data_IF_018696801954
#
_entry.id   IF_018696801954
#
_cell.length_a   1.000
_cell.length_b   1.000
_cell.length_c   1.000
_cell.angle_alpha   90.00
_cell.angle_beta   90.00
_cell.angle_gamma   90.00
#
_symmetry.space_group_name_H-M   'P 1'
#
loop_
_entity.id
_entity.type
_entity.pdbx_description
1 polymer ?
#
# COMPACT_ATOMS: atom_id res chain seq x y z
N UNK A 1 9.17 -14.96 -3.96
CA UNK A 1 9.42 -14.29 -2.52
C UNK A 1 10.82 -14.04 -2.46
N UNK A 2 11.65 -13.15 -1.50
CA UNK A 2 12.91 -13.36 -1.23
C UNK A 2 13.81 -13.88 -0.49
N UNK A 3 14.33 -14.68 -1.17
CA UNK A 3 15.22 -15.96 0.45
C UNK A 3 16.65 -14.91 0.39
N UNK A 4 17.07 -15.12 1.50
CA UNK A 4 18.52 -14.76 2.27
C UNK A 4 19.26 -15.57 2.50
N UNK A 5 20.76 -15.18 2.22
CA UNK A 5 21.89 -16.31 3.23
C UNK A 5 22.33 -14.88 3.43
N UNK A 6 22.90 -15.69 4.77
CA UNK A 6 24.07 -14.40 5.28
C UNK A 6 25.39 -15.11 5.74
N UNK A 7 26.52 -14.68 5.52
CA UNK A 7 27.93 -15.21 5.16
C UNK A 7 27.98 -14.98 7.28
N UNK A 8 28.97 -15.39 6.97
CA UNK A 8 29.82 -15.00 8.42
C UNK A 8 30.35 -13.88 8.86
N UNK A 9 29.92 -12.64 7.66
CA UNK A 9 30.19 -11.36 8.21
C UNK A 9 29.07 -10.87 8.45
N UNK A 10 27.84 -11.57 8.25
CA UNK A 10 26.61 -11.32 8.35
C UNK A 10 26.37 -9.91 7.06
N UNK A 11 26.82 -10.46 5.93
CA UNK A 11 26.35 -9.82 4.52
C UNK A 11 25.22 -10.38 3.92
N UNK A 12 24.09 -10.30 3.43
CA UNK A 12 23.30 -10.60 3.18
C UNK A 12 23.60 -10.54 1.40
N UNK A 13 22.73 -11.97 1.17
CA UNK A 13 23.17 -12.57 -0.35
C UNK A 13 21.57 -12.66 -0.70
N UNK A 14 20.69 -11.60 -1.12
CA UNK A 14 19.60 -11.75 -1.48
C UNK A 14 19.58 -12.44 -2.89
N UNK A 15 18.21 -13.41 -3.01
CA UNK A 15 17.94 -14.06 -4.00
C UNK A 15 16.75 -14.32 -4.58
N UNK A 16 15.53 -14.32 -5.67
CA UNK A 16 13.99 -15.01 -5.35
C UNK A 16 14.68 -16.01 -5.76
N UNK A 17 13.43 -16.57 -5.08
CA UNK A 17 12.80 -18.32 -5.06
C UNK A 17 11.19 -18.06 -5.39
N UNK A 18 10.85 -19.66 -5.55
CA UNK A 18 9.41 -19.44 -6.05
C UNK A 18 9.21 -20.43 -5.39
N UNK A 19 7.39 -20.60 -5.24
CA UNK A 19 6.81 -21.88 -4.41
C UNK A 19 5.65 -21.55 -5.18
N UNK A 20 5.11 -23.34 -5.55
CA UNK A 20 3.77 -23.59 -5.80
C UNK A 20 2.86 -23.50 -4.91
N UNK A 21 1.75 -22.86 -4.75
CA UNK A 21 0.45 -23.45 -4.35
C UNK A 21 -0.61 -24.12 -5.03
N UNK A 22 -0.73 -25.33 -4.64
CA UNK A 22 -2.50 -25.66 -5.19
C UNK A 22 -3.60 -25.45 -4.84
N UNK A 23 -4.49 -26.31 -5.54
CA UNK A 23 -6.10 -25.65 -5.04
C UNK A 23 -6.47 -26.07 -3.75
N UNK A 24 -5.38 -26.60 -3.14
CA UNK A 24 -6.17 -26.96 -1.66
C UNK A 24 -5.05 -25.96 -0.68
N UNK A 25 -4.47 -25.11 -1.28
CA UNK A 25 -3.41 -24.64 -0.70
C UNK A 25 -1.72 -25.13 -0.37
N UNK A 26 -1.63 -26.18 -0.97
CA UNK A 26 -0.12 -26.83 -0.26
C UNK A 26 0.81 -26.23 -1.12
N UNK A 27 2.00 -25.82 -0.02
CA UNK A 27 2.28 -25.09 -0.57
C UNK A 27 3.89 -26.00 -1.27
N UNK A 28 4.43 -26.36 -1.85
CA UNK A 28 5.98 -26.81 -2.66
C UNK A 28 7.03 -26.01 -3.01
N UNK A 29 7.80 -25.80 -2.50
CA UNK A 29 9.13 -24.64 -2.48
C UNK A 29 9.78 -25.24 -4.15
N UNK A 30 9.63 -23.89 -5.09
CA UNK A 30 10.91 -24.55 -6.04
C UNK A 30 12.41 -24.53 -5.30
N UNK A 31 13.31 -25.93 -5.61
CA UNK A 31 14.43 -26.43 -5.26
C UNK A 31 15.69 -25.38 -6.12
N UNK A 32 14.96 -23.61 -6.29
CA UNK A 32 15.63 -23.22 -7.57
C UNK A 32 16.12 -21.70 -7.41
N UNK A 33 17.10 -20.96 -7.19
CA UNK A 33 17.08 -19.25 -7.25
C UNK A 33 16.80 -19.10 -8.59
N UNK A 34 15.49 -18.55 -8.70
CA UNK A 34 14.44 -18.02 -10.31
C UNK A 34 15.57 -16.40 -10.56
N UNK A 35 15.92 -15.86 -9.76
CA UNK A 35 16.79 -14.34 -10.10
C UNK A 35 17.27 -14.17 -8.88
N UNK A 36 18.84 -14.09 -9.27
CA UNK A 36 20.00 -13.45 -8.35
C UNK A 36 20.42 -12.67 -8.10
N UNK A 37 20.79 -12.01 -7.14
CA UNK A 37 21.29 -10.67 -6.98
C UNK A 37 22.25 -10.09 -7.98
N UNK A 38 21.50 -8.57 -8.78
CA UNK A 38 22.38 -8.41 -9.81
C UNK A 38 23.49 -7.86 -9.51
N UNK A 39 24.84 -7.73 -10.56
CA UNK A 39 26.34 -7.60 -9.49
C UNK A 39 26.42 -6.01 -9.82
N UNK A 40 25.21 -5.33 -10.04
CA UNK A 40 25.20 -3.71 -10.60
C UNK A 40 24.08 -3.18 -9.42
N UNK A 41 23.52 -4.68 -7.99
CA UNK A 41 22.90 -3.62 -7.32
C UNK A 41 23.84 -3.88 -5.88
N UNK A 42 23.44 -3.63 -4.27
CA UNK A 42 23.74 -3.89 -2.94
C UNK A 42 22.81 -4.95 -2.75
N UNK A 43 22.98 -5.30 -1.34
CA UNK A 43 22.15 -6.16 -0.82
C UNK A 43 20.71 -5.85 -0.54
N UNK A 44 20.43 -4.99 -0.97
CA UNK A 44 19.02 -4.13 -1.51
C UNK A 44 18.17 -4.65 -2.51
N UNK A 45 18.13 -6.06 -2.62
CA UNK A 45 17.19 -6.38 -3.75
C UNK A 45 16.04 -7.36 -3.53
N UNK A 46 14.95 -7.02 -3.07
CA UNK A 46 14.02 -8.08 -3.14
C UNK A 46 12.30 -7.92 -3.35
N UNK A 47 11.53 -7.89 -2.75
CA UNK A 47 9.82 -7.94 -3.08
C UNK A 47 9.37 -7.92 -4.49
N UNK A 48 9.57 -9.05 -4.92
CA UNK A 48 9.51 -9.64 -6.12
C UNK A 48 7.81 -9.66 -6.41
N UNK A 49 7.03 -8.98 -7.52
CA UNK A 49 5.81 -9.35 -8.14
C UNK A 49 5.97 -9.59 -9.32
N UNK A 50 5.17 -11.00 -9.52
CA UNK A 50 4.84 -11.28 -10.94
C UNK A 50 3.65 -11.07 -11.34
N UNK A 51 3.29 -10.59 -12.73
CA UNK A 51 2.18 -10.45 -13.36
C UNK A 51 2.17 -11.19 -14.53
N UNK A 52 1.02 -10.84 -15.43
CA UNK A 52 0.54 -11.22 -16.61
C UNK A 52 0.36 -10.06 -17.60
N UNK A 53 1.26 -9.70 -18.80
CA UNK A 53 0.92 -8.53 -19.38
C UNK A 53 0.89 -9.19 -20.77
N UNK A 54 -0.54 -8.96 -21.37
CA UNK A 54 -0.87 -9.65 -22.74
C UNK A 54 -0.30 -11.24 -22.98
N UNK A 55 -0.82 -12.11 -21.91
CA UNK A 55 -0.50 -13.76 -22.03
C UNK A 55 1.29 -13.84 -21.94
N UNK A 56 1.65 -12.62 -21.87
CA UNK A 56 3.60 -13.31 -21.39
C UNK A 56 3.64 -13.05 -19.49
N UNK A 57 4.34 -13.82 -19.39
CA UNK A 57 4.43 -13.00 -18.14
C UNK A 57 6.05 -12.56 -17.59
N UNK A 58 5.85 -11.56 -16.34
CA UNK A 58 7.03 -10.50 -16.33
C UNK A 58 7.03 -10.38 -14.80
N UNK A 59 8.10 -10.08 -14.06
CA UNK A 59 8.39 -9.76 -12.47
C UNK A 59 8.95 -8.57 -12.58
N UNK A 60 8.70 -7.91 -11.56
CA UNK A 60 9.21 -6.83 -10.94
C UNK A 60 9.85 -6.83 -9.55
N UNK A 61 10.95 -6.76 -9.59
CA UNK A 61 11.65 -6.04 -8.17
C UNK A 61 12.74 -5.38 -7.91
N UNK A 62 12.02 -4.95 -6.43
CA UNK A 62 12.64 -3.54 -5.91
C UNK A 62 14.19 -4.15 -5.77
N UNK A 63 14.97 -3.17 -5.96
CA UNK A 63 16.65 -2.71 -5.63
C UNK A 63 17.24 -1.48 -5.45
N UNK A 64 17.97 -1.66 -5.20
CA UNK A 64 19.25 -0.63 -4.97
C UNK A 64 20.48 -0.28 -5.39
N UNK A 65 20.63 0.17 -6.24
CA UNK A 65 21.99 0.01 -7.17
C UNK A 65 23.12 0.52 -6.22
N UNK A 66 24.25 0.62 -6.63
CA UNK A 66 25.76 0.98 -6.26
C UNK A 66 25.91 2.54 -5.67
N UNK A 67 24.87 3.48 -6.39
CA UNK A 67 25.03 4.50 -6.06
C UNK A 67 24.25 4.83 -5.11
N UNK A 68 23.60 3.88 -4.47
CA UNK A 68 22.81 3.89 -3.49
C UNK A 68 21.44 4.77 -3.74
N UNK A 69 20.71 4.21 -5.23
CA UNK A 69 19.67 5.05 -5.47
C UNK A 69 18.75 3.82 -5.49
N UNK A 70 17.54 4.28 -5.57
CA UNK A 70 15.81 2.95 -5.35
C UNK A 70 16.24 2.78 -7.20
N UNK A 71 15.45 1.64 -7.53
CA UNK A 71 15.52 1.38 -8.69
C UNK A 71 14.05 -0.29 -8.30
N UNK A 72 13.65 -0.14 -9.86
CA UNK A 72 12.74 -1.14 -10.00
C UNK A 72 13.36 -1.77 -11.44
N UNK A 73 13.48 -3.28 -11.19
CA UNK A 73 14.14 -4.24 -12.64
C UNK A 73 12.65 -5.19 -12.72
N UNK A 74 12.74 -4.61 -14.23
CA UNK A 74 11.70 -5.72 -14.93
C UNK A 74 12.70 -6.86 -15.33
N UNK A 75 12.14 -7.92 -14.88
CA UNK A 75 12.38 -9.61 -15.90
C UNK A 75 11.01 -9.71 -16.48
N UNK A 76 11.45 -10.66 -18.03
CA UNK A 76 10.83 -11.35 -18.41
C UNK A 76 11.00 -12.97 -18.26
N UNK A 77 9.76 -13.56 -18.10
CA UNK A 77 9.83 -15.25 -18.12
C UNK A 77 10.47 -15.93 -19.63
N UNK A 78 11.52 -16.41 -19.35
CA UNK A 78 11.65 -17.28 -20.82
C UNK A 78 10.63 -18.56 -21.60
N UNK A 79 10.36 -18.76 -20.24
CA UNK A 79 9.81 -20.37 -20.38
C UNK A 79 8.25 -19.96 -20.01
N UNK A 80 7.36 -21.26 -19.93
CA UNK A 80 6.12 -21.13 -19.23
C UNK A 80 6.21 -21.86 -18.03
N UNK A 81 7.09 -22.52 -17.35
CA UNK A 81 7.67 -23.21 -16.19
C UNK A 81 7.91 -21.83 -15.54
N UNK A 82 8.01 -20.61 -15.23
CA UNK A 82 8.35 -19.27 -14.74
C UNK A 82 9.37 -19.96 -13.80
N UNK A 83 10.39 -20.47 -14.14
CA UNK A 83 11.77 -21.07 -13.73
C UNK A 83 12.87 -20.35 -13.99
N UNK A 84 12.89 -19.85 -15.40
CA UNK A 84 13.72 -19.29 -16.04
C UNK A 84 13.42 -17.76 -16.74
N UNK A 85 14.00 -16.76 -16.33
CA UNK A 85 13.40 -15.14 -15.84
C UNK A 85 15.17 -14.64 -16.63
N UNK A 86 14.80 -13.50 -17.80
CA UNK A 86 16.03 -12.92 -18.29
C UNK A 86 15.29 -11.39 -18.00
N UNK A 87 16.41 -10.24 -17.35
CA UNK A 87 16.66 -9.36 -17.55
C UNK A 87 16.14 -8.45 -18.61
N UNK A 88 15.29 -7.18 -18.72
CA UNK A 88 14.96 -6.72 -19.87
C UNK A 88 15.68 -5.41 -19.29
N UNK A 89 15.31 -4.53 -18.06
CA UNK A 89 15.66 -3.72 -17.82
C UNK A 89 15.60 -2.62 -16.67
N UNK A 90 16.02 -1.87 -15.87
CA UNK A 90 15.25 -1.20 -15.04
C UNK A 90 14.26 -0.01 -15.83
N UNK A 91 13.02 -0.42 -15.00
CA UNK A 91 12.06 -0.05 -15.33
C UNK A 91 11.71 1.80 -15.09
N UNK A 92 11.40 2.41 -16.44
CA UNK A 92 11.58 3.73 -16.23
C UNK A 92 9.60 3.69 -15.79
N UNK A 93 9.82 4.37 -14.71
CA UNK A 93 8.59 5.54 -14.24
C UNK A 93 8.38 6.99 -14.13
N UNK A 94 9.66 7.30 -14.69
CA UNK A 94 9.88 8.77 -14.11
C UNK A 94 10.08 8.78 -12.80
N UNK A 95 11.19 8.01 -12.65
CA UNK A 95 11.58 8.21 -10.85
C UNK A 95 12.46 9.34 -10.63
N UNK A 96 12.75 9.87 -9.75
CA UNK A 96 13.31 11.53 -9.48
C UNK A 96 14.71 10.58 -9.02
N UNK A 97 14.91 9.34 -8.28
CA UNK A 97 16.08 9.03 -7.50
C UNK A 97 16.56 9.26 -6.55
N UNK A 98 15.55 9.87 -5.93
CA UNK A 98 15.95 10.43 -4.59
C UNK A 98 15.63 9.21 -3.46
N UNK A 99 15.00 8.32 -3.68
CA UNK A 99 14.89 7.27 -2.79
C UNK A 99 15.78 6.00 -2.82
N UNK A 100 16.24 5.87 -1.70
CA UNK A 100 17.45 4.59 -1.36
C UNK A 100 17.01 3.16 -1.81
N UNK A 101 15.63 3.25 -1.79
CA UNK A 101 15.23 1.96 -2.12
C UNK A 101 13.68 1.98 -2.44
N UNK A 102 13.36 1.12 -3.50
CA UNK A 102 12.01 0.91 -4.03
C UNK A 102 11.89 -0.73 -3.12
N UNK A 103 11.44 -0.39 -2.17
CA UNK A 103 9.99 -1.35 -1.90
C UNK A 103 8.88 -2.02 -2.34
N UNK A 104 8.53 -3.08 -2.00
CA UNK A 104 7.39 -3.74 -2.49
C UNK A 104 6.65 -3.24 -3.83
N UNK A 105 7.51 -3.10 -4.62
CA UNK A 105 6.74 -2.61 -5.85
C UNK A 105 5.35 -3.67 -6.58
N UNK A 106 4.77 -2.85 -6.84
CA UNK A 106 3.55 -3.93 -7.33
C UNK A 106 3.31 -2.74 -8.87
N UNK A 107 3.12 -3.77 -10.21
CA UNK A 107 2.41 -2.90 -11.26
C UNK A 107 1.15 -3.81 -11.80
N UNK A 108 0.52 -3.41 -11.52
CA UNK A 108 -1.36 -3.69 -11.76
C UNK A 108 -1.95 -3.40 -12.98
N UNK A 109 -2.59 -3.45 -13.31
CA UNK A 109 -3.23 -2.79 -14.78
C UNK A 109 -5.15 -2.53 -14.66
N UNK A 110 -5.58 -1.24 -14.36
CA UNK A 110 -6.42 -0.78 -14.19
C UNK A 110 -7.36 -0.34 -15.82
N UNK A 111 -8.25 -1.12 -15.65
CA UNK A 111 -8.26 -0.98 -17.30
C UNK A 111 -7.28 -1.34 -17.96
N UNK A 112 -7.18 -0.56 -18.90
CA UNK A 112 -5.08 -0.34 -19.78
C UNK A 112 -4.23 -0.09 -19.72
N UNK A 113 -4.85 1.25 -17.93
CA UNK A 113 -3.66 1.61 -17.21
C UNK A 113 -2.50 1.03 -16.50
N UNK A 114 -1.42 1.09 -16.82
CA UNK A 114 0.01 0.77 -15.81
C UNK A 114 -0.26 1.89 -14.72
N UNK A 115 -0.60 1.00 -13.49
CA UNK A 115 -0.25 1.82 -11.88
C UNK A 115 0.45 1.31 -11.20
N UNK A 116 2.26 1.48 -10.60
CA UNK A 116 2.99 1.42 -10.43
C UNK A 116 2.32 1.49 -8.19
N UNK A 117 2.27 0.86 -7.88
CA UNK A 117 2.48 1.09 -6.44
C UNK A 117 3.72 0.82 -5.72
N UNK A 118 4.37 1.57 -4.97
CA UNK A 118 5.57 1.02 -4.77
C UNK A 118 6.11 2.06 -3.60
N UNK A 119 7.08 1.70 -2.41
CA UNK A 119 7.12 2.51 -1.04
C UNK A 119 8.81 3.11 -1.38
N UNK A 120 8.95 3.84 -1.29
CA UNK A 120 10.21 4.53 -1.91
C UNK A 120 10.53 5.14 -0.64
N UNK A 121 11.68 3.93 -0.06
CA UNK A 121 11.92 4.89 1.26
C UNK A 121 13.67 6.28 0.94
N UNK A 122 13.21 6.75 2.02
CA UNK A 122 13.83 8.02 2.00
C UNK A 122 13.64 9.20 1.17
N UNK A 123 12.73 8.63 0.30
CA UNK A 123 12.10 9.85 -0.78
C UNK A 123 12.38 11.14 -0.23
N UNK A 124 12.83 12.16 -1.26
CA UNK A 124 12.70 13.47 -0.60
C UNK A 124 12.04 14.38 -0.56
N UNK A 125 11.33 14.57 0.64
CA UNK A 125 9.91 15.53 0.92
C UNK A 125 9.73 16.65 0.24
N UNK A 126 11.01 17.11 -1.00
CA UNK A 126 10.87 18.26 -2.04
C UNK A 126 10.23 17.86 -3.12
N UNK A 127 10.36 16.38 -3.33
CA UNK A 127 9.26 15.85 -3.96
C UNK A 127 8.23 15.57 -4.42
N UNK A 128 7.41 15.02 -2.92
CA UNK A 128 6.30 14.86 -2.30
C UNK A 128 6.37 14.81 -0.59
N UNK A 129 5.38 15.85 -0.45
CA UNK A 129 5.43 15.58 1.49
C UNK A 129 4.60 14.44 1.82
N UNK A 130 4.80 14.10 2.61
CA UNK A 130 4.56 12.96 3.57
C UNK A 130 4.93 12.87 5.28
N UNK A 131 3.82 12.35 6.29
CA UNK A 131 4.42 12.42 7.41
C UNK A 131 4.65 11.35 8.12
N UNK A 132 4.93 9.52 7.36
CA UNK A 132 4.92 8.74 7.71
C UNK A 132 6.42 8.42 7.92
N UNK A 133 6.98 7.63 8.78
CA UNK A 133 8.45 7.43 8.60
C UNK A 133 9.10 6.76 7.18
N UNK A 134 7.81 6.31 6.60
CA UNK A 134 8.16 5.81 5.02
C UNK A 134 6.91 5.99 4.31
N UNK A 135 7.29 6.57 2.93
CA UNK A 135 6.21 6.84 2.23
C UNK A 135 5.40 5.50 1.43
N UNK A 136 3.92 5.54 1.29
CA UNK A 136 3.40 4.54 0.43
C UNK A 136 2.53 4.78 -0.73
N UNK A 137 3.12 5.07 -2.41
CA UNK A 137 3.21 6.09 -3.14
C UNK A 137 2.32 4.82 -4.36
N UNK A 138 1.90 6.22 -5.40
CA UNK A 138 1.46 5.18 -6.70
C UNK A 138 1.88 6.53 -8.02
N UNK A 139 2.49 5.49 -9.29
CA UNK A 139 1.98 6.59 -10.52
C UNK A 139 1.41 5.46 -10.79
N UNK A 140 0.70 6.35 -12.16
CA UNK A 140 -0.16 5.84 -13.29
C UNK A 140 0.46 6.36 -14.82
N UNK A 141 0.70 5.01 -15.57
CA UNK A 141 1.16 5.48 -16.94
C UNK A 141 0.12 5.49 -17.70
N UNK A 142 0.01 6.27 -18.94
CA UNK A 142 -0.63 5.94 -20.35
C UNK A 142 -0.56 4.47 -20.80
N UNK A 143 0.37 4.20 -21.06
CA UNK A 143 0.53 2.62 -21.45
C UNK A 143 1.84 1.98 -20.94
N UNK A 144 2.02 0.87 -20.80
CA UNK A 144 3.27 0.08 -20.66
C UNK A 144 3.98 -0.58 -22.03
N UNK A 145 5.23 -0.48 -22.05
CA UNK A 145 5.86 -0.69 -22.90
C UNK A 145 7.24 -2.07 -22.61
N UNK A 146 6.84 -3.41 -22.37
CA UNK A 146 7.96 -4.40 -21.92
C UNK A 146 8.90 -4.44 -22.65
N UNK A 147 9.19 -4.54 -23.59
CA UNK A 147 10.56 -4.50 -24.46
C UNK A 147 11.31 -3.60 -24.26
N UNK A 148 10.67 -2.24 -23.87
CA UNK A 148 11.71 -1.22 -23.51
C UNK A 148 11.52 -1.03 -21.61
N UNK A 149 11.18 -1.53 -21.36
CA UNK A 149 11.05 -1.65 -19.50
C UNK A 149 10.76 -0.02 -19.16
N UNK A 150 9.25 0.33 -19.63
CA UNK A 150 8.98 1.74 -19.61
C UNK A 150 7.51 1.72 -19.77
N UNK A 151 7.35 2.68 -18.49
CA UNK A 151 5.88 3.07 -18.24
C UNK A 151 5.43 4.57 -19.15
N UNK A 152 4.56 4.55 -20.14
CA UNK A 152 4.82 5.39 -21.24
C UNK A 152 3.80 6.59 -20.32
N UNK A 153 4.47 7.80 -20.74
CA UNK A 153 3.35 8.78 -20.27
C UNK A 153 2.72 9.06 -18.81
N UNK A 154 3.62 8.61 -17.52
CA UNK A 154 3.64 8.59 -16.40
C UNK A 154 3.26 9.80 -15.51
N UNK A 155 1.93 9.64 -14.95
CA UNK A 155 1.50 11.00 -13.94
C UNK A 155 2.50 10.97 -12.96
N UNK A 156 2.65 12.69 -12.46
CA UNK A 156 3.01 12.80 -11.17
C UNK A 156 3.15 11.87 -9.79
N UNK A 157 3.67 11.75 -8.89
CA UNK A 157 3.71 10.76 -7.56
C UNK A 157 2.87 11.36 -7.19
N UNK A 158 2.02 10.12 -6.27
CA UNK A 158 0.99 10.83 -5.51
C UNK A 158 1.19 9.46 -3.84
N UNK A 159 0.60 10.18 -3.25
CA UNK A 159 0.61 9.43 -2.09
C UNK A 159 -0.74 8.16 -2.09
N UNK A 160 -0.61 7.05 -1.98
CA UNK A 160 -1.83 5.64 -2.40
C UNK A 160 -2.51 6.34 -1.06
N UNK A 161 -1.89 6.43 0.43
CA UNK A 161 -2.65 6.77 1.98
C UNK A 161 -2.26 7.58 2.30
N UNK A 162 -2.92 8.29 2.85
CA UNK A 162 -3.21 9.40 3.91
C UNK A 162 -3.41 9.09 5.35
N UNK A 163 -3.52 8.12 5.61
CA UNK A 163 -3.21 7.59 6.81
C UNK A 163 -2.00 7.85 7.69
N UNK A 164 -2.05 6.80 8.68
CA UNK A 164 -0.85 7.18 9.85
C UNK A 164 0.10 5.27 9.46
N UNK A 165 -0.42 4.33 8.94
CA UNK A 165 0.35 3.04 9.11
C UNK A 165 -0.02 2.22 7.91
N UNK A 166 -0.18 2.69 6.71
CA UNK A 166 -0.39 2.29 5.47
C UNK A 166 0.62 1.96 4.66
N UNK A 167 0.73 0.55 4.92
CA UNK A 167 2.48 0.26 3.81
C UNK A 167 2.70 -1.08 3.57
N UNK A 168 3.61 -1.28 2.92
CA UNK A 168 4.02 -2.46 1.82
C UNK A 168 2.80 -2.97 1.04
N UNK A 169 1.76 -1.91 -0.03
CA UNK A 169 0.81 -2.40 -0.43
C UNK A 169 1.18 -3.42 -1.27
N UNK A 170 0.40 -4.97 -1.06
CA UNK A 170 0.46 -5.86 -2.24
C UNK A 170 -0.57 -5.92 -3.08
N UNK A 171 -0.19 -6.15 -4.40
CA UNK A 171 -1.65 -6.01 -5.74
C UNK A 171 -1.51 -6.79 -6.46
N UNK A 172 -2.37 -6.87 -7.17
CA UNK A 172 -2.58 -8.23 -8.15
C UNK A 172 -4.03 -7.67 -9.40
N UNK A 173 -3.69 -8.75 -10.47
CA UNK A 173 -5.36 -8.30 -11.29
C UNK A 173 -5.28 -9.65 -11.15
N UNK A 174 -7.12 -10.11 -10.51
CA UNK A 174 -7.35 -10.98 -10.31
C UNK A 174 -8.45 -11.41 -11.97
N UNK A 175 -8.76 -12.53 -11.85
CA UNK A 175 -8.75 -13.44 -13.04
C UNK A 175 -10.11 -12.40 -13.76
N UNK A 176 -10.63 -12.20 -13.17
CA UNK A 176 -12.35 -11.27 -13.48
C UNK A 176 -11.99 -9.75 -13.70
N UNK A 177 -10.96 -9.59 -13.84
CA UNK A 177 -10.48 -8.17 -14.46
C UNK A 177 -10.18 -6.67 -13.96
N UNK A 178 -10.09 -7.50 -12.33
CA UNK A 178 -9.83 -6.42 -11.32
C UNK A 178 -8.76 -6.24 -10.81
N UNK A 179 -8.60 -4.94 -10.35
CA UNK A 179 -7.03 -4.63 -9.63
C UNK A 179 -7.51 -4.37 -8.03
N UNK A 180 -7.03 -5.55 -7.62
CA UNK A 180 -7.03 -5.79 -6.05
C UNK A 180 -5.72 -5.47 -5.01
N UNK A 181 -6.28 -4.67 -4.04
CA UNK A 181 -4.42 -4.74 -2.75
C UNK A 181 -5.00 -4.55 -1.88
N UNK A 182 -4.05 -4.97 -1.11
CA UNK A 182 -4.14 -4.93 0.52
C UNK A 182 -3.02 -4.06 0.86
N UNK A 183 -2.91 -3.95 1.95
CA UNK A 183 -2.00 -2.82 2.51
C UNK A 183 -1.52 -3.59 3.99
N UNK A 184 -0.34 -3.47 4.15
CA UNK A 184 -0.42 -3.39 6.10
C UNK A 184 -0.70 -2.22 6.29
N UNK A 185 -1.15 -2.50 7.62
CA UNK A 185 -1.41 -1.33 8.48
C UNK A 185 -0.56 -1.88 9.34
N UNK A 186 0.97 -1.06 9.54
CA UNK A 186 1.84 -0.81 10.26
C UNK A 186 3.31 -0.18 9.78
N UNK A 187 4.42 -0.16 9.94
CA UNK A 187 5.81 0.39 9.80
C UNK A 187 6.46 -0.46 9.96
N UNK A 188 7.84 -0.40 9.72
CA UNK A 188 8.78 -0.72 10.03
C UNK A 188 9.66 0.28 11.26
N UNK A 189 10.44 -0.17 11.76
CA UNK A 189 10.90 0.86 13.05
C UNK A 189 9.94 1.45 13.91
N UNK A 190 8.42 1.20 13.93
CA UNK A 190 7.72 1.49 14.74
C UNK A 190 7.32 0.28 15.81
N UNK A 191 7.70 1.18 17.27
CA UNK A 191 7.20 0.17 18.16
C UNK A 191 5.62 0.27 18.31
N UNK A 192 4.49 -0.64 18.50
CA UNK A 192 3.21 -0.59 18.99
C UNK A 192 2.91 -0.93 19.99
N UNK A 193 1.72 -0.42 20.85
CA UNK A 193 1.59 -0.94 21.62
C UNK A 193 0.87 -2.23 22.01
N UNK A 194 0.33 -2.91 21.24
CA UNK A 194 0.21 -3.99 20.64
C UNK A 194 1.91 -5.39 20.67
N UNK A 195 2.53 -4.86 20.58
CA UNK A 195 3.57 -5.71 20.95
C UNK A 195 3.90 -6.39 21.91
N UNK A 196 3.39 -5.72 23.49
CA UNK A 196 2.92 -6.56 24.22
C UNK A 196 1.89 -7.69 24.17
N UNK A 197 1.39 -7.66 23.45
CA UNK A 197 0.36 -8.62 23.05
C UNK A 197 0.79 -9.72 22.22
N UNK A 198 2.12 -9.48 21.74
CA UNK A 198 2.66 -10.48 20.63
C UNK A 198 2.22 -10.21 19.37
N UNK A 199 1.40 -9.21 18.74
CA UNK A 199 0.81 -8.44 18.07
C UNK A 199 1.41 -7.25 17.61
N UNK A 200 1.62 -7.39 16.03
CA UNK A 200 1.98 -5.78 15.56
C UNK A 200 1.43 -5.69 14.29
N UNK A 201 1.08 -4.73 14.16
CA UNK A 201 -0.09 -4.11 12.63
C UNK A 201 -1.12 -5.40 12.45
N UNK A 202 -1.85 -5.44 11.46
CA UNK A 202 -2.71 -5.87 10.50
C UNK A 202 -2.69 -5.99 8.98
N UNK A 203 -3.74 -6.55 8.14
CA UNK A 203 -3.95 -6.17 6.82
C UNK A 203 -4.96 -5.17 7.02
N UNK A 204 -4.72 -4.49 6.04
CA UNK A 204 -6.55 -3.45 5.39
C UNK A 204 -7.28 -4.48 4.83
N UNK A 205 -8.66 -3.77 4.88
CA UNK A 205 -9.40 -4.93 4.39
C UNK A 205 -8.77 -4.62 2.47
N UNK A 206 -9.71 -6.15 1.96
CA UNK A 206 -9.19 -5.95 0.53
C UNK A 206 -10.12 -5.00 -0.09
N UNK A 207 -9.04 -3.81 -1.23
CA UNK A 207 -9.45 -2.88 -2.20
C UNK A 207 -9.41 -2.93 -3.10
N UNK A 208 -10.69 -2.70 -4.42
CA UNK A 208 -10.88 -3.00 -5.66
C UNK A 208 -10.25 -1.38 -5.90
N UNK A 209 -9.09 -1.42 -7.31
CA UNK A 209 -8.52 -0.15 -7.34
C UNK A 209 -9.10 0.39 -8.75
N UNK A 210 -9.55 1.93 -8.97
CA UNK A 210 -10.43 2.47 -9.66
C UNK A 210 -9.47 3.58 -10.58
N UNK A 211 -9.74 3.94 -11.36
CA UNK A 211 -9.18 5.34 -11.74
C UNK A 211 -10.58 6.36 -12.39
N UNK A 212 -10.39 7.27 -11.86
CA UNK A 212 -11.12 8.26 -12.22
C UNK A 212 -10.11 9.82 -12.49
N UNK A 213 -10.56 10.31 -13.34
CA UNK A 213 -9.97 11.83 -13.60
C UNK A 213 -8.19 11.63 -13.43
N UNK A 214 -7.73 10.58 -13.91
CA UNK A 214 -6.48 10.52 -13.51
C UNK A 214 -5.83 10.54 -12.23
N UNK A 215 -6.93 10.04 -11.62
CA UNK A 215 -6.79 9.42 -9.57
C UNK A 215 -7.04 8.29 -9.29
N UNK A 216 -5.90 7.95 -9.05
CA UNK A 216 -6.54 6.26 -8.32
C UNK A 216 -7.16 6.38 -6.76
N UNK A 217 -7.94 5.76 -7.42
CA UNK A 217 -8.92 5.19 -6.12
C UNK A 217 -9.26 4.08 -5.44
N UNK A 218 -9.50 3.55 -4.61
CA UNK A 218 -9.29 2.41 -3.71
C UNK A 218 -10.53 2.08 -2.62
N UNK A 219 -11.47 1.17 -2.70
CA UNK A 219 -12.90 1.19 -2.11
C UNK A 219 -12.49 -0.28 -1.78
N UNK A 220 -12.92 -0.64 -0.24
CA UNK A 220 -13.12 -1.91 -0.07
C UNK A 220 -14.26 -2.82 -0.79
N UNK A 221 -13.47 -4.17 -1.75
CA UNK A 221 -14.32 -5.04 -2.26
C UNK A 221 -15.67 -5.47 -1.59
N UNK A 222 -16.78 -5.48 -2.90
CA UNK A 222 -18.02 -5.60 -2.11
C UNK A 222 -18.88 -6.60 -1.43
N UNK A 223 -17.77 -7.85 -1.23
CA UNK A 223 -17.88 -8.84 -0.17
C UNK A 223 -18.04 -8.27 0.94
N UNK A 224 -17.29 -7.35 1.66
CA UNK A 224 -17.04 -6.85 2.84
C UNK A 224 -18.62 -7.08 3.88
N UNK A 225 -19.18 -5.76 2.73
CA UNK A 225 -21.07 -6.06 2.80
C UNK A 225 -21.78 -7.08 3.54
N UNK A 226 -21.15 -8.30 2.95
CA UNK A 226 -21.77 -9.66 3.71
C UNK A 226 -21.18 -9.86 5.15
N UNK A 227 -20.16 -9.23 5.49
CA UNK A 227 -20.06 -9.18 7.21
C UNK A 227 -21.01 -8.50 7.91
N UNK A 228 -22.31 -7.41 7.14
CA UNK A 228 -23.12 -7.06 7.83
C UNK A 228 -24.05 -7.73 8.88
N UNK A 229 -24.37 -7.22 10.06
CA UNK A 229 -24.98 -8.23 11.22
C UNK A 229 -26.55 -7.62 10.98
N UNK A 230 -26.26 -6.58 10.79
CA UNK A 230 -27.55 -5.57 11.67
C UNK A 230 -27.09 -4.25 11.52
N UNK A 231 -27.97 -3.29 10.96
CA UNK A 231 -28.06 -1.68 10.60
C UNK A 231 -28.83 -1.34 11.85
N UNK A 232 -27.98 -0.18 12.03
CA UNK A 232 -29.18 1.27 12.99
C UNK A 232 -28.84 2.34 13.08
N UNK A 233 -29.61 3.44 13.08
CA UNK A 233 -29.30 4.76 12.98
C UNK A 233 -28.50 5.23 14.40
N UNK A 234 -27.55 5.65 14.01
CA UNK A 234 -26.64 6.76 14.66
C UNK A 234 -27.35 7.51 15.59
N UNK A 235 -26.87 7.67 16.42
CA UNK A 235 -27.06 8.93 17.75
C UNK A 235 -26.37 9.41 18.10
N UNK A 236 -26.14 10.59 18.95
CA UNK A 236 -25.27 11.47 19.31
C UNK A 236 -24.30 10.58 20.47
N UNK A 237 -24.90 9.34 20.81
CA UNK A 237 -23.71 8.59 21.51
C UNK A 237 -24.29 7.05 21.41
N UNK A 238 -23.64 6.40 20.55
CA UNK A 238 -23.60 4.90 19.99
C UNK A 238 -22.50 4.11 20.95
N UNK A 239 -22.67 3.18 22.05
CA UNK A 239 -22.04 2.46 22.26
C UNK A 239 -21.76 1.10 21.22
N UNK A 240 -20.59 0.94 20.98
CA UNK A 240 -20.18 -0.33 20.00
C UNK A 240 -19.14 -1.31 20.74
N UNK A 241 -19.23 -2.29 20.21
CA UNK A 241 -17.93 -3.72 20.32
C UNK A 241 -16.58 -3.38 19.99
N UNK A 242 -16.98 -2.52 19.17
CA UNK A 242 -15.44 -1.63 18.86
C UNK A 242 -14.81 -2.53 17.21
N UNK A 243 -16.40 -3.31 16.55
CA UNK A 243 -16.31 -4.10 14.89
C UNK A 243 -17.34 -3.57 14.30
N UNK A 244 -17.49 -2.58 13.62
CA UNK A 244 -18.67 -1.54 13.41
C UNK A 244 -17.71 -0.92 11.47
N UNK A 245 -19.41 -0.82 10.54
CA UNK A 245 -18.98 0.01 9.47
C UNK A 245 -20.36 1.36 9.75
N UNK A 246 -19.58 2.49 10.04
CA UNK A 246 -20.23 3.50 9.95
C UNK A 246 -20.10 4.57 8.79
N UNK A 247 -21.38 4.68 8.33
CA UNK A 247 -22.03 5.67 6.93
C UNK A 247 -22.65 6.80 7.41
N UNK A 248 -21.27 8.19 6.98
CA UNK A 248 -21.82 9.39 7.00
C UNK A 248 -22.31 10.67 6.12
N UNK A 249 -23.62 10.97 5.75
CA UNK A 249 -23.84 11.62 4.57
C UNK A 249 -23.35 13.45 4.97
N UNK A 250 -22.25 13.92 4.24
CA UNK A 250 -22.22 15.21 4.46
C UNK A 250 -22.24 16.12 3.93
N UNK A 251 -23.27 17.19 4.29
CA UNK A 251 -23.24 17.90 3.29
C UNK A 251 -22.32 19.73 3.04
N UNK A 252 -22.61 19.61 1.82
CA UNK A 252 -21.95 20.64 0.90
C UNK A 252 -21.08 21.78 1.70
N UNK A 253 -19.93 22.20 2.14
CA UNK A 253 -19.72 23.50 2.65
C UNK A 253 -19.93 23.40 3.53
N UNK A 254 -20.02 22.34 4.55
CA UNK A 254 -20.12 21.75 6.23
C UNK A 254 -18.84 21.39 6.63
N UNK A 255 -18.93 22.03 8.21
CA UNK A 255 -17.80 21.22 9.01
C UNK A 255 -18.66 20.22 9.96
N UNK A 256 -18.07 19.06 10.01
CA UNK A 256 -18.56 18.37 11.08
C UNK A 256 -17.25 17.39 11.61
N UNK A 257 -17.55 16.90 13.13
CA UNK A 257 -16.91 15.88 13.65
C UNK A 257 -17.46 14.92 14.32
N UNK A 258 -16.22 13.82 14.44
CA UNK A 258 -16.95 12.62 15.22
C UNK A 258 -15.88 12.45 15.50
N UNK A 259 -15.88 11.37 17.16
CA UNK A 259 -14.96 10.79 17.86
C UNK A 259 -15.19 9.36 17.79
N UNK A 260 -14.25 8.47 17.51
CA UNK A 260 -14.50 7.39 17.81
C UNK A 260 -13.62 6.78 18.82
N UNK A 261 -14.28 5.40 19.29
CA UNK A 261 -13.58 4.59 20.16
C UNK A 261 -13.26 5.61 21.80
N UNK A 262 -14.24 6.41 21.78
CA UNK A 262 -14.40 7.26 23.13
C UNK A 262 -14.54 7.00 24.46
N UNK A 263 -13.20 7.15 24.98
CA UNK A 263 -13.57 7.03 26.66
C UNK A 263 -14.86 7.55 27.25
N UNK A 264 -15.05 7.09 28.60
CA UNK A 264 -16.07 7.78 29.61
C UNK A 264 -15.71 9.37 29.66
N UNK A 265 -14.80 10.09 29.35
CA UNK A 265 -14.55 11.81 29.18
C UNK A 265 -15.14 12.17 27.80
N UNK A 266 -15.00 11.41 26.85
CA UNK A 266 -15.41 11.60 25.14
C UNK A 266 -13.68 12.10 24.79
N UNK A 267 -12.58 11.37 25.13
CA UNK A 267 -11.55 11.25 24.65
C UNK A 267 -11.28 10.23 23.71
N UNK A 268 -11.03 10.42 22.51
CA UNK A 268 -10.58 9.29 21.35
C UNK A 268 -10.09 9.76 20.07
N UNK A 269 -10.22 8.81 19.10
CA UNK A 269 -10.18 9.49 17.63
C UNK A 269 -10.73 10.44 17.01
N UNK A 270 -10.48 11.77 16.91
CA UNK A 270 -11.22 12.74 16.13
C UNK A 270 -10.89 12.43 15.20
N UNK A 271 -11.95 12.67 14.01
CA UNK A 271 -12.02 12.89 12.65
C UNK A 271 -13.09 14.42 12.18
N UNK A 272 -12.13 15.16 11.83
CA UNK A 272 -12.65 16.46 11.60
C UNK A 272 -13.12 16.54 9.97
N UNK A 273 -14.42 16.72 9.42
CA UNK A 273 -14.87 16.78 7.62
C UNK A 273 -14.91 18.39 8.05
N UNK A 274 -14.00 19.13 7.11
CA UNK A 274 -13.99 20.30 7.17
C UNK A 274 -14.31 20.82 5.12
N UNK A 275 -15.19 20.70 4.78
CA UNK A 275 -16.05 20.86 3.23
C UNK A 275 -15.83 22.14 2.71
N UNK A 276 -15.84 23.23 3.90
CA UNK A 276 -15.14 24.44 3.54
C UNK A 276 -14.11 24.81 2.95
N UNK A 277 -12.80 24.14 3.60
CA UNK A 277 -11.69 24.83 3.51
C UNK A 277 -11.35 23.00 2.75
N UNK A 278 -12.19 22.57 2.42
CA UNK A 278 -11.39 20.98 1.67
C UNK A 278 -11.02 20.21 1.93
N UNK A 279 -10.91 20.16 3.37
CA UNK A 279 -9.64 18.89 3.83
C UNK A 279 -10.48 18.21 4.87
N UNK A 280 -9.73 16.88 5.18
CA UNK A 280 -10.36 15.34 5.83
C UNK A 280 -9.09 16.21 7.41
N UNK A 281 -9.16 15.68 8.16
CA UNK A 281 -8.36 15.73 9.42
C UNK A 281 -8.44 14.27 10.21
N UNK A 282 -7.53 13.98 10.71
CA UNK A 282 -7.57 12.34 11.49
C UNK A 282 -6.55 12.81 12.51
N UNK A 283 -7.24 13.17 13.93
CA UNK A 283 -6.34 13.35 15.23
C UNK A 283 -6.45 12.54 16.21
N UNK A 284 -5.40 11.40 16.51
CA UNK A 284 -5.22 10.40 17.33
C UNK A 284 -4.96 10.43 18.71
N UNK A 285 -4.34 12.37 18.79
CA UNK A 285 -3.57 13.04 20.15
C UNK A 285 -4.28 12.62 21.68
N UNK A 286 -5.29 12.10 21.36
CA UNK A 286 -6.38 12.36 22.42
C UNK A 286 -6.91 10.42 22.59
N UNK A 287 -6.75 9.72 21.52
CA UNK A 287 -6.69 8.76 21.48
C UNK A 287 -5.91 7.45 22.03
N UNK A 288 -6.58 6.81 23.21
CA UNK A 288 -6.06 5.57 23.34
C UNK A 288 -4.27 5.94 24.14
N UNK A 289 -3.64 4.84 23.94
CA UNK A 289 -1.59 4.71 24.62
C UNK A 289 -1.20 5.57 23.18
N UNK A 290 -0.31 6.79 23.33
CA UNK A 290 -0.13 7.37 22.80
C UNK A 290 1.86 6.30 21.85
N UNK A 291 1.65 6.84 20.58
CA UNK A 291 2.92 6.19 20.41
C UNK A 291 3.59 6.60 19.03
N UNK A 292 4.52 6.54 18.58
CA UNK A 292 5.77 7.20 17.00
C UNK A 292 4.96 8.70 17.11
N UNK A 293 4.82 9.45 18.75
CA UNK A 293 4.51 10.70 18.22
C UNK A 293 5.33 11.82 17.53
N UNK A 294 6.66 11.46 17.23
CA UNK A 294 8.01 11.91 16.33
C UNK A 294 7.29 12.36 14.74
N UNK A 295 6.44 11.21 14.59
CA UNK A 295 5.63 11.49 13.23
C UNK A 295 4.41 12.21 13.63
N UNK A 296 4.37 13.00 14.23
CA UNK A 296 3.06 13.52 14.64
C UNK A 296 1.96 12.96 14.68
N UNK A 297 0.70 13.37 15.45
CA UNK A 297 -0.84 12.94 16.04
C UNK A 297 -1.73 13.05 15.08
N UNK A 298 -2.00 13.91 14.03
CA UNK A 298 -2.54 14.15 13.14
C UNK A 298 -2.46 13.51 11.31
N UNK A 299 -3.11 13.60 10.56
CA UNK A 299 -3.24 13.12 9.18
C UNK A 299 -3.88 13.65 9.05
N UNK A 300 -4.22 14.38 7.53
CA UNK A 300 -4.66 15.67 6.45
C UNK A 300 -5.02 14.94 5.14
N UNK A 301 -6.10 15.08 4.43
CA UNK A 301 -5.92 14.47 3.08
C UNK A 301 -6.99 15.73 2.98
N UNK A 302 -7.09 16.44 1.27
CA UNK A 302 -7.76 16.72 0.32
C UNK A 302 -8.92 16.21 -0.13
N UNK A 303 -10.22 17.05 0.19
CA UNK A 303 -11.79 16.67 -0.08
C UNK A 303 -12.13 17.69 -0.85
N UNK A 304 -12.93 17.17 -1.71
CA UNK A 304 -14.03 18.63 -2.42
C UNK A 304 -14.98 18.75 -1.79
N UNK A 305 -15.50 20.31 -1.88
CA UNK A 305 -16.17 21.04 -1.37
C UNK A 305 -17.99 20.15 -1.56
N UNK A 306 -18.12 19.36 -2.04
CA UNK A 306 -19.61 19.11 -2.13
C UNK A 306 -19.98 18.11 -1.14
N UNK A 307 -21.37 17.73 -1.45
CA UNK A 307 -21.85 16.68 -0.68
C UNK A 307 -21.62 15.20 -1.07
N UNK A 308 -20.73 14.67 0.03
CA UNK A 308 -20.45 13.01 -0.56
C UNK A 308 -20.55 12.45 0.81
N UNK A 309 -20.27 10.85 1.03
CA UNK A 309 -20.44 9.78 2.04
C UNK A 309 -19.17 9.95 2.37
N UNK A 310 -18.97 9.83 3.62
CA UNK A 310 -17.86 8.80 4.47
C UNK A 310 -18.65 7.86 4.99
N UNK A 311 -16.92 6.79 4.84
CA UNK A 311 -17.70 5.41 4.92
C UNK A 311 -15.88 4.97 5.72
N UNK A 312 -16.50 4.54 7.60
CA UNK A 312 -15.49 4.22 8.32
C UNK A 312 -15.70 2.98 8.72
N UNK A 313 -14.50 2.13 8.28
CA UNK A 313 -14.33 0.72 9.02
C UNK A 313 -13.40 0.62 10.03
N UNK A 314 -13.96 0.06 11.31
CA UNK A 314 -13.44 0.10 12.75
C UNK A 314 -13.02 -1.23 13.00
N UNK A 315 -12.28 -2.23 13.53
CA UNK A 315 -11.72 -3.53 13.66
C UNK A 315 -10.54 -3.76 14.24
N UNK A 316 -11.49 -3.44 16.23
CA UNK A 316 -10.80 -3.64 17.48
C UNK A 316 -9.69 -2.33 17.50
N UNK A 317 -8.54 -2.46 16.75
CA UNK A 317 -7.31 -1.76 17.09
C UNK A 317 -7.07 -0.75 15.89
N UNK A 318 -7.32 -1.10 14.60
CA UNK A 318 -7.42 -0.47 13.28
C UNK A 318 -9.00 -0.02 12.85
N UNK A 319 -8.35 1.26 12.20
CA UNK A 319 -9.62 2.30 11.24
C UNK A 319 -9.53 2.34 9.97
N UNK A 320 -10.14 2.15 9.24
CA UNK A 320 -9.75 2.48 7.54
C UNK A 320 -10.98 3.63 7.09
N UNK A 321 -11.00 4.71 6.84
CA UNK A 321 -11.69 5.86 6.12
C UNK A 321 -11.20 6.12 4.51
#
# INVERSE_FOLDING_TARGET
>A
YTGNVRDENWIRHPYQIGALMDKDGKITKIDKILIDQPADSTDHFRDPQIFNFKGQYYAIVGGQDLEKKGFVRLYKAVDNDYTNWQAVGDLDFANDRTAYMMECPNLVFVGEHPVLLYCPQGLDKGVLDYDNIYPNMYKIGASFDPENAEMVDVSPLQNLDYGFEAYATQAFNAPDGRALAVSWLGLPDVSYPSDRFDHQGTFSLVKELTIKDGKLYQYPVAAVKELRASEEVFSNRTQTNNTYELELNLEANSQSEIVLLADKEGKGLSINFDLVNGQVTVDRSQAGEQYAQEFGTTRSCPIDNQATTATIFIDKSVFEI
#
